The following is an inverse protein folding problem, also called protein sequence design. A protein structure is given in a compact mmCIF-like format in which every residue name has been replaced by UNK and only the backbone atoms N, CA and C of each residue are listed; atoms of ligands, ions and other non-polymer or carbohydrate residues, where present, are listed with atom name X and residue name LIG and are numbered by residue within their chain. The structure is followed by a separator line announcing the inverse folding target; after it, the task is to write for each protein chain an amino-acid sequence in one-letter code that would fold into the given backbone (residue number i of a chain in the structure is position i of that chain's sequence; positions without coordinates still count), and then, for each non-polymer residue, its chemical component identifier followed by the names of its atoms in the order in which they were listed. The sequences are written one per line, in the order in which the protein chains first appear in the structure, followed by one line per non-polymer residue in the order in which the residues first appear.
data_IF_489616696999
#
_entry.id   IF_489616696999
#
_cell.length_a   1.000
_cell.length_b   1.000
_cell.length_c   1.000
_cell.angle_alpha   90.00
_cell.angle_beta   90.00
_cell.angle_gamma   90.00
#
_symmetry.space_group_name_H-M   'P 1'
#
loop_
_entity.id
_entity.type
_entity.pdbx_description
1 polymer ?
#
# COMPACT_ATOMS: atom_id res chain seq x y z
N UNK A 1 34.74 -7.77 -5.98
CA UNK A 1 33.05 -8.75 -6.19
C UNK A 1 32.03 -7.56 -5.85
N UNK A 2 31.46 -6.98 -7.29
CA UNK A 2 30.86 -5.82 -7.07
C UNK A 2 29.09 -6.55 -6.92
N UNK A 3 28.25 -6.47 -5.86
CA UNK A 3 27.31 -6.77 -5.86
C UNK A 3 26.71 -5.49 -6.44
N UNK A 4 26.32 -5.32 -7.33
CA UNK A 4 25.39 -3.77 -8.53
C UNK A 4 24.23 -4.22 -8.09
N UNK A 5 22.80 -4.27 -7.00
CA UNK A 5 21.51 -4.85 -7.90
C UNK A 5 20.97 -2.86 -7.75
N UNK A 6 20.64 -2.37 -9.30
CA UNK A 6 19.40 -1.44 -9.37
C UNK A 6 18.30 -1.91 -8.74
N UNK A 7 18.28 -3.17 -8.54
CA UNK A 7 16.58 -3.76 -8.10
C UNK A 7 16.27 -3.49 -6.97
N UNK A 8 15.19 -3.10 -6.56
CA UNK A 8 14.52 -3.03 -5.48
C UNK A 8 14.51 -3.80 -4.22
N UNK A 9 14.54 -3.68 -2.99
CA UNK A 9 14.69 -4.69 -2.45
C UNK A 9 13.44 -5.12 -1.59
N UNK A 10 12.41 -4.20 -2.12
CA UNK A 10 11.17 -4.71 -1.80
C UNK A 10 10.89 -3.43 -3.12
N UNK A 11 9.53 -4.37 -3.98
CA UNK A 11 9.59 -3.69 -5.25
C UNK A 11 8.23 -3.02 -5.23
N UNK A 12 7.70 -1.99 -6.22
CA UNK A 12 6.88 -1.03 -5.93
C UNK A 12 5.58 -1.68 -6.06
N UNK A 13 4.84 -1.36 -4.67
CA UNK A 13 3.43 -1.45 -4.71
C UNK A 13 2.52 -1.37 -3.36
N UNK A 14 1.59 -0.91 -3.57
CA UNK A 14 0.25 -0.55 -2.48
C UNK A 14 0.48 -1.47 -1.16
N UNK A 15 -0.27 -0.64 -0.48
CA UNK A 15 -0.70 -1.94 1.16
C UNK A 15 -1.71 -2.32 0.83
N UNK A 16 -2.50 -3.74 1.52
CA UNK A 16 -3.85 -3.91 0.92
C UNK A 16 -4.43 -3.58 2.37
N UNK A 17 -3.35 -3.20 3.54
CA UNK A 17 -4.55 -2.99 4.55
C UNK A 17 -4.87 -1.54 4.73
N UNK A 18 -5.65 -1.02 5.83
CA UNK A 18 -6.45 0.32 6.10
C UNK A 18 -5.08 1.21 5.99
N UNK A 19 -4.33 1.16 7.37
CA UNK A 19 -2.95 2.50 7.65
C UNK A 19 -1.95 1.35 8.46
N UNK A 20 -0.55 1.90 7.26
CA UNK A 20 0.47 1.64 8.19
C UNK A 20 1.46 2.49 8.92
N UNK A 21 1.65 2.19 10.18
CA UNK A 21 2.59 2.86 10.63
C UNK A 21 3.90 2.34 10.94
N UNK A 22 5.19 3.48 9.99
CA UNK A 22 6.24 2.60 9.85
C UNK A 22 7.44 3.02 10.36
N UNK A 23 8.06 2.48 10.96
CA UNK A 23 9.53 3.17 11.60
C UNK A 23 10.56 2.58 11.54
N UNK A 24 12.03 3.49 10.81
CA UNK A 24 12.96 2.79 10.32
C UNK A 24 14.17 3.68 11.13
N UNK A 25 15.58 2.93 11.10
CA UNK A 25 16.52 3.61 11.45
C UNK A 25 17.22 5.21 10.36
N UNK A 26 17.90 5.61 11.06
CA UNK A 26 18.66 6.34 10.24
C UNK A 26 18.89 5.88 8.92
N UNK A 27 18.65 5.17 8.49
CA UNK A 27 19.20 4.53 6.99
C UNK A 27 18.04 4.91 6.19
N UNK A 28 17.73 5.25 4.72
CA UNK A 28 16.95 5.96 4.03
C UNK A 28 16.66 4.57 2.90
N UNK A 29 16.30 4.89 2.27
CA UNK A 29 15.55 3.96 1.35
C UNK A 29 14.39 3.74 0.57
N UNK A 30 13.24 3.88 1.84
CA UNK A 30 11.90 4.53 1.26
C UNK A 30 12.15 5.44 0.37
N UNK A 31 10.96 5.22 -1.08
CA UNK A 31 10.78 5.76 -1.98
C UNK A 31 9.24 5.69 -1.71
N UNK A 32 8.31 6.98 -2.31
CA UNK A 32 7.12 6.98 -2.41
C UNK A 32 6.60 7.42 -3.74
N UNK A 33 5.60 7.04 -4.78
CA UNK A 33 5.24 7.53 -6.14
C UNK A 33 4.20 8.60 -5.64
N UNK A 34 4.35 10.02 -6.12
CA UNK A 34 3.26 10.97 -6.28
C UNK A 34 2.35 10.66 -7.05
N UNK A 35 1.89 11.61 -7.17
CA UNK A 35 0.25 11.36 -8.62
C UNK A 35 0.95 12.04 -9.79
N UNK A 36 2.02 12.34 -10.37
CA UNK A 36 2.59 12.21 -11.52
C UNK A 36 3.69 10.99 -11.57
N UNK A 37 3.59 10.55 -10.98
CA UNK A 37 3.92 9.26 -11.13
C UNK A 37 5.88 8.99 -10.93
N UNK A 38 6.05 10.18 -9.94
CA UNK A 38 7.73 10.55 -9.76
C UNK A 38 8.11 10.00 -8.07
N UNK A 39 8.94 9.42 -8.12
CA UNK A 39 9.54 9.05 -6.69
C UNK A 39 10.34 9.99 -5.78
N UNK A 40 9.06 9.83 -4.75
CA UNK A 40 10.02 10.89 -3.59
C UNK A 40 10.79 10.45 -2.36
N UNK A 41 12.07 10.67 -2.37
CA UNK A 41 12.98 9.60 -0.99
C UNK A 41 12.39 10.60 0.41
N UNK A 42 11.90 9.74 0.98
CA UNK A 42 11.13 9.62 2.09
C UNK A 42 12.37 10.09 3.33
N UNK A 43 12.06 11.40 3.64
CA UNK A 43 13.34 11.92 5.05
C UNK A 43 12.77 11.19 6.22
N UNK A 44 13.35 10.38 6.94
CA UNK A 44 12.75 10.10 8.01
C UNK A 44 13.41 10.58 9.46
N UNK A 45 12.75 11.00 10.53
CA UNK A 45 13.20 11.15 11.64
C UNK A 45 12.97 10.46 12.64
N UNK A 46 13.95 10.44 13.49
CA UNK A 46 13.70 8.91 14.30
C UNK A 46 12.83 9.47 15.43
N UNK A 47 12.32 10.39 15.94
CA UNK A 47 11.14 11.18 16.68
C UNK A 47 9.77 11.11 15.75
N UNK A 48 9.46 10.37 15.06
CA UNK A 48 8.15 10.33 13.80
C UNK A 48 7.93 8.90 13.82
N UNK A 49 6.79 8.60 13.13
CA UNK A 49 6.36 7.56 12.16
C UNK A 49 5.99 8.25 10.99
N UNK A 50 6.00 6.80 9.82
CA UNK A 50 5.45 7.61 8.45
C UNK A 50 4.31 6.76 8.88
N UNK A 51 2.90 7.52 8.57
CA UNK A 51 1.66 6.78 7.90
C UNK A 51 1.62 6.73 6.93
N UNK A 52 0.94 5.85 5.77
CA UNK A 52 0.63 5.08 5.06
C UNK A 52 -0.26 4.47 4.74
N UNK A 53 -1.36 5.36 3.70
CA UNK A 53 -2.89 4.60 3.52
C UNK A 53 -2.72 3.38 2.57
N UNK A 54 -3.27 2.54 3.56
CA UNK A 54 -3.55 1.51 2.11
C UNK A 54 -4.88 1.09 1.61
N UNK A 55 -4.95 0.67 0.68
CA UNK A 55 -6.09 0.28 -0.30
C UNK A 55 -7.45 0.12 0.32
N UNK A 56 -7.31 -0.60 1.59
CA UNK A 56 -8.80 -1.09 2.53
C UNK A 56 -8.99 0.04 2.61
N UNK A 57 -8.43 1.67 3.41
CA UNK A 57 -9.01 2.93 3.20
C UNK A 57 -8.79 3.65 1.92
N UNK A 58 -8.37 3.48 1.11
CA UNK A 58 -9.07 4.01 -0.35
C UNK A 58 -10.54 3.76 -0.47
N UNK A 59 -10.56 2.42 -1.06
CA UNK A 59 -12.28 1.90 -1.08
C UNK A 59 -12.89 2.09 -0.24
N UNK A 60 -12.54 2.05 1.33
CA UNK A 60 -14.09 2.41 2.48
C UNK A 60 -13.65 4.35 2.21
N UNK A 61 -12.93 4.86 1.51
CA UNK A 61 -13.12 6.61 1.36
C UNK A 61 -13.99 6.73 0.12
N UNK A 62 -14.34 5.81 -0.56
CA UNK A 62 -14.91 6.07 -2.09
C UNK A 62 -13.86 6.20 -3.13
N UNK A 63 -12.55 6.26 -2.78
CA UNK A 63 -11.57 6.86 -4.02
C UNK A 63 -10.85 7.93 -3.70
N UNK A 64 -11.36 8.61 -2.13
CA UNK A 64 -10.86 10.08 -2.58
C UNK A 64 -9.93 10.26 -1.31
N UNK A 65 -9.26 9.40 -1.19
CA UNK A 65 -7.57 9.24 -0.76
C UNK A 65 -6.86 8.03 -1.73
N UNK A 66 -5.82 8.50 -2.53
CA UNK A 66 -5.40 7.47 -3.01
C UNK A 66 -4.12 6.59 -1.64
N UNK A 67 -4.09 5.35 -2.22
CA UNK A 67 -3.44 4.56 -1.43
C UNK A 67 -2.22 4.53 -2.17
N UNK A 68 -0.78 5.28 -2.12
CA UNK A 68 0.08 5.63 -2.53
C UNK A 68 0.85 4.25 -3.04
N UNK A 69 1.76 4.25 -4.28
CA UNK A 69 2.96 3.31 -4.66
C UNK A 69 4.29 3.76 -3.98
N UNK A 70 4.41 2.60 -2.99
CA UNK A 70 6.05 2.70 -2.25
C UNK A 70 6.97 1.67 -2.29
N UNK A 71 8.29 2.17 -2.59
CA UNK A 71 9.01 0.80 -2.79
C UNK A 71 10.44 1.01 -1.66
N UNK A 72 11.73 0.30 -2.07
CA UNK A 72 12.68 0.64 -0.86
C UNK A 72 13.90 0.09 -1.61
N UNK A 73 14.61 1.73 -1.83
CA UNK A 73 15.68 1.07 -2.42
C UNK A 73 17.00 1.77 -2.09
N UNK A 74 17.90 0.69 -1.88
CA UNK A 74 19.20 0.84 -0.82
C UNK A 74 20.18 1.52 -1.91
N UNK A 75 20.78 2.62 -1.30
CA UNK A 75 21.75 3.71 -2.15
C UNK A 75 22.67 2.77 -2.92
N UNK A 76 23.35 2.98 -3.91
CA UNK A 76 24.70 2.36 -4.21
C UNK A 76 25.86 2.45 -3.17
N UNK A 77 26.67 1.77 -2.83
CA UNK A 77 27.91 2.25 -1.74
C UNK A 77 27.44 2.53 -1.00
N UNK A 78 26.00 2.45 -0.27
CA UNK A 78 25.73 2.12 1.22
C UNK A 78 25.98 1.01 2.17
N UNK A 79 26.88 1.25 3.03
CA UNK A 79 27.52 -0.23 3.57
C UNK A 79 26.57 -0.54 4.96
N UNK A 80 25.90 0.55 5.26
CA UNK A 80 24.51 0.98 6.40
C UNK A 80 23.70 -0.21 6.36
N UNK A 81 23.43 -0.95 7.76
CA UNK A 81 22.33 -1.99 7.27
C UNK A 81 20.78 -1.51 7.54
N UNK A 82 19.75 -1.23 6.79
CA UNK A 82 18.55 -0.44 7.07
C UNK A 82 17.64 -1.70 8.22
N UNK A 83 16.77 -1.22 8.80
CA UNK A 83 15.59 -1.76 9.76
C UNK A 83 14.95 -1.02 9.81
N UNK A 84 13.66 -1.48 9.59
CA UNK A 84 12.33 -0.69 9.53
C UNK A 84 11.22 -1.91 10.63
N UNK A 85 10.37 -1.22 11.33
CA UNK A 85 8.73 -2.01 11.52
C UNK A 85 7.65 -1.11 11.47
N UNK A 86 6.97 -2.12 10.62
CA UNK A 86 5.72 -2.10 9.97
C UNK A 86 4.46 -2.29 11.21
N UNK A 87 3.69 -1.66 11.32
CA UNK A 87 2.52 -2.00 11.98
C UNK A 87 1.19 -1.70 11.01
N UNK A 88 0.75 -3.26 10.49
CA UNK A 88 -0.56 -2.66 9.59
C UNK A 88 -1.98 -2.74 10.31
N UNK A 89 -2.80 -2.33 9.99
CA UNK A 89 -4.33 -2.30 10.41
C UNK A 89 -4.94 -2.92 9.19
N UNK A 90 -5.88 -3.90 9.75
CA UNK A 90 -6.95 -4.65 8.29
C UNK A 90 -8.15 -4.12 8.67
N UNK A 91 -8.96 -4.68 8.07
CA UNK A 91 -10.09 -4.73 8.28
C UNK A 91 -10.86 -6.42 8.97
N UNK A 92 -11.74 -5.99 9.44
CA UNK A 92 -12.37 -7.37 9.66
C UNK A 92 -13.05 -8.37 8.91
N UNK A 93 -12.36 -9.50 8.81
CA UNK A 93 -12.84 -10.01 7.59
C UNK A 93 -14.26 -11.01 8.14
N UNK A 94 -14.86 -11.98 7.20
CA UNK A 94 -15.87 -12.18 7.74
C UNK A 94 -17.38 -11.11 8.06
N UNK A 95 -17.29 -10.36 7.51
CA UNK A 95 -18.48 -8.97 7.62
C UNK A 95 -18.09 -8.14 6.01
N UNK A 96 -19.72 -7.75 5.48
CA UNK A 96 -19.65 -7.33 4.61
C UNK A 96 -19.13 -5.59 4.73
N UNK A 97 -18.09 -5.05 4.00
CA UNK A 97 -17.61 -3.55 3.96
C UNK A 97 -18.32 -2.75 3.29
N UNK A 98 -19.12 -1.89 3.56
CA UNK A 98 -20.26 -1.03 2.72
C UNK A 98 -19.10 0.16 2.69
N UNK A 99 -19.39 0.80 1.88
CA UNK A 99 -18.99 2.47 1.65
C UNK A 99 -20.34 3.40 2.28
N UNK A 100 -19.66 4.55 2.90
CA UNK A 100 -20.73 5.14 3.83
C UNK A 100 -21.75 6.06 2.93
N UNK A 101 -22.62 6.10 2.86
CA UNK A 101 -23.19 6.27 2.25
C UNK A 101 -23.29 8.32 1.82
N UNK A 102 -22.57 8.83 3.17
CA UNK A 102 -22.07 10.41 2.91
C UNK A 102 -20.98 10.84 2.14
N UNK A 103 -20.29 9.78 1.32
CA UNK A 103 -19.12 9.78 0.50
C UNK A 103 -19.69 9.45 -1.18
N UNK A 104 -20.76 8.98 -0.77
CA UNK A 104 -21.54 9.03 -2.69
C UNK A 104 -22.50 10.29 -2.71
N UNK A 105 -22.22 10.85 -3.76
CA UNK A 105 -22.93 11.43 -4.62
C UNK A 105 -23.02 11.53 -6.17
N UNK A 106 -23.91 12.81 -7.09
CA UNK A 106 -23.79 13.29 -8.16
C UNK A 106 -22.06 12.94 -8.80
N UNK A 107 -21.60 14.19 -7.63
CA UNK A 107 -20.07 14.16 -8.05
C UNK A 107 -18.92 13.11 -7.65
N UNK A 108 -19.60 12.04 -6.63
CA UNK A 108 -18.20 11.10 -6.36
C UNK A 108 -19.72 9.90 -6.59
N UNK A 109 -19.74 9.37 -7.30
CA UNK A 109 -20.86 8.41 -7.52
C UNK A 109 -20.29 6.94 -6.68
N UNK A 110 -20.95 5.84 -6.76
CA UNK A 110 -20.50 4.66 -5.72
C UNK A 110 -19.65 3.69 -7.10
N UNK A 111 -17.95 3.72 -6.90
CA UNK A 111 -16.73 3.12 -7.24
C UNK A 111 -16.58 2.06 -7.02
N UNK A 112 -16.96 1.50 -5.38
CA UNK A 112 -16.75 -0.14 -5.21
C UNK A 112 -18.25 -0.17 -4.49
N UNK A 113 -18.81 -1.71 -4.88
CA UNK A 113 -18.97 -2.34 -4.03
C UNK A 113 -19.27 -3.25 -3.24
N UNK A 114 -20.16 -3.42 -2.26
CA UNK A 114 -19.64 -4.03 -0.83
C UNK A 114 -19.30 -5.12 -0.86
N UNK A 115 -17.94 -5.40 -0.40
CA UNK A 115 -17.14 -6.88 -0.34
C UNK A 115 -16.84 -7.28 0.73
N UNK A 116 -16.56 -8.41 1.13
CA UNK A 116 -15.61 -9.55 2.44
C UNK A 116 -13.95 -8.86 2.30
N UNK A 117 -13.54 -9.00 3.32
CA UNK A 117 -12.17 -8.50 2.96
C UNK A 117 -11.46 -10.23 3.12
N UNK A 118 -11.89 -11.32 3.92
CA UNK A 118 -11.66 -12.36 3.88
C UNK A 118 -11.35 -13.20 3.08
N UNK A 119 -12.80 -13.21 1.83
CA UNK A 119 -13.10 -13.45 0.65
C UNK A 119 -11.91 -12.97 -0.31
N UNK A 120 -11.79 -11.42 -0.69
CA UNK A 120 -10.98 -10.67 -1.51
C UNK A 120 -10.02 -11.53 -1.19
N UNK A 121 -9.03 -11.49 0.27
CA UNK A 121 -7.81 -12.17 0.46
C UNK A 121 -7.43 -13.59 0.21
N UNK A 122 -8.72 -14.50 -0.23
CA UNK A 122 -8.61 -15.94 -0.76
C UNK A 122 -8.36 -15.69 -1.75
N UNK A 123 -8.61 -14.88 -2.47
CA UNK A 123 -8.94 -14.69 -4.15
C UNK A 123 -7.63 -13.96 -4.03
N UNK A 124 -6.92 -13.19 -4.08
CA UNK A 124 -5.92 -12.49 -3.76
C UNK A 124 -4.63 -13.55 -3.97
N UNK A 125 -4.70 -14.18 -2.83
CA UNK A 125 -3.80 -15.44 -2.45
C UNK A 125 -3.76 -16.40 -3.87
N UNK A 126 -4.69 -16.74 -3.77
CA UNK A 126 -4.88 -17.77 -5.19
C UNK A 126 -4.22 -17.23 -6.10
N UNK A 127 -4.33 -15.99 -6.86
CA UNK A 127 -4.01 -15.10 -8.02
C UNK A 127 -2.38 -15.20 -7.55
N UNK A 128 -2.10 -14.63 -6.46
CA UNK A 128 -0.57 -14.61 -6.70
C UNK A 128 0.27 -16.38 -6.56
N UNK A 129 -0.05 -17.07 -6.24
CA UNK A 129 0.21 -18.43 -6.25
C UNK A 129 0.48 -18.43 -7.54
N UNK A 130 -0.43 -18.50 -8.62
CA UNK A 130 -0.62 -18.58 -9.70
C UNK A 130 0.16 -17.69 -10.88
N UNK A 131 1.19 -16.95 -10.35
CA UNK A 131 1.92 -16.17 -10.68
C UNK A 131 1.31 -14.96 -11.61
N UNK A 132 -0.06 -14.75 -11.08
CA UNK A 132 -0.67 -13.24 -11.46
C UNK A 132 -0.64 -12.09 -10.79
N UNK A 133 -0.63 -11.33 -10.74
CA UNK A 133 -0.70 -10.15 -10.35
C UNK A 133 -1.74 -9.46 -10.71
N UNK A 134 -2.57 -9.51 -11.25
CA UNK A 134 -3.70 -8.40 -11.95
C UNK A 134 -4.85 -8.20 -10.80
N UNK A 135 -5.07 -9.11 -10.22
CA UNK A 135 -6.13 -8.77 -8.99
C UNK A 135 -5.44 -7.70 -7.81
N UNK A 136 -6.42 -6.85 -7.96
CA UNK A 136 -6.08 -5.47 -6.52
C UNK A 136 -7.34 -5.63 -5.64
N UNK A 137 -7.61 -5.15 -4.54
CA UNK A 137 -8.47 -5.09 -3.71
C UNK A 137 -9.77 -4.00 -4.85
N UNK A 138 -8.92 -3.19 -5.32
CA UNK A 138 -9.81 -1.49 -6.43
C UNK A 138 -10.31 -2.54 -7.39
N UNK A 139 -9.66 -3.35 -7.58
CA UNK A 139 -10.45 -4.30 -8.87
C UNK A 139 -11.68 -5.26 -8.81
N UNK A 140 -11.28 -5.90 -7.89
CA UNK A 140 -11.90 -7.10 -7.33
C UNK A 140 -13.57 -6.32 -6.95
N UNK A 141 -13.51 -5.56 -6.14
CA UNK A 141 -14.69 -4.55 -5.78
C UNK A 141 -15.15 -3.49 -6.27
N UNK A 142 -14.29 -3.45 -7.79
CA UNK A 142 -15.05 -2.14 -8.34
C UNK A 142 -16.71 -2.06 -8.97
N UNK A 143 -17.35 -1.46 -9.42
CA UNK A 143 -18.86 -1.34 -9.48
C UNK A 143 -18.50 -0.92 -11.35
#
# INVERSE_FOLDING_TARGET
MEGRSNDPNLGAHSDLNLVTLLYQNDVNGLEIQNNDGEWIKVKFSPHSFIVVIGDSLSVLLNGRLPSPYHRVMMAAGNDKTRYSAGFFSYLKGGCEVKIPEELVNEQNPLLFKPFDFDEFFTSFLSEVRRGSSGLTLKTYCAV
#
